data_IF_184146818864
#
_entry.id   IF_184146818864
#
_cell.length_a   1.000
_cell.length_b   1.000
_cell.length_c   1.000
_cell.angle_alpha   90.00
_cell.angle_beta   90.00
_cell.angle_gamma   90.00
#
_symmetry.space_group_name_H-M   'P 1'
#
loop_
_entity.id
_entity.type
_entity.pdbx_description
1 polymer ?
#
# COMPACT_ATOMS: atom_id res chain seq x y z
N UNK A 1 9.99 5.84 -2.96
CA UNK A 1 9.32 6.23 -3.81
C UNK A 1 7.71 6.10 -2.91
N UNK A 2 7.16 7.51 -3.00
CA UNK A 2 6.04 7.52 -1.91
C UNK A 2 4.89 7.35 -2.96
N UNK A 3 3.72 6.54 -2.58
CA UNK A 3 2.87 6.14 -3.14
C UNK A 3 1.62 7.18 -3.39
N UNK A 4 1.00 7.51 -4.22
CA UNK A 4 -0.12 8.34 -4.35
C UNK A 4 -1.66 7.40 -4.23
N UNK A 5 -2.77 8.37 -3.91
CA UNK A 5 -3.68 7.85 -4.26
C UNK A 5 -4.32 7.30 -5.81
N UNK A 6 -5.09 5.97 -5.64
CA UNK A 6 -4.84 5.47 -6.67
C UNK A 6 -4.51 4.43 -7.33
N UNK A 7 -2.58 4.34 -6.88
CA UNK A 7 -1.75 3.75 -6.91
C UNK A 7 -1.91 2.05 -7.02
N UNK A 8 -1.03 1.51 -7.99
CA UNK A 8 -1.60 0.06 -7.42
C UNK A 8 -0.36 -0.48 -6.65
N UNK A 9 -0.19 -1.10 -5.57
CA UNK A 9 0.82 -1.57 -4.81
C UNK A 9 0.82 -3.36 -4.58
N UNK A 10 1.52 -3.85 -4.54
CA UNK A 10 2.06 -5.29 -3.45
C UNK A 10 2.24 -5.34 -1.88
N UNK A 11 1.17 -5.75 -1.36
CA UNK A 11 1.40 -5.36 -0.58
C UNK A 11 2.49 -7.04 0.14
N UNK A 12 3.92 -7.06 0.69
CA UNK A 12 4.59 -7.93 1.56
C UNK A 12 4.70 -7.79 3.10
N UNK A 13 3.56 -7.68 3.77
CA UNK A 13 3.41 -8.25 4.96
C UNK A 13 3.25 -9.61 5.40
N UNK A 14 3.80 -10.28 5.81
CA UNK A 14 3.27 -11.69 6.32
C UNK A 14 2.48 -12.32 7.36
N UNK A 15 2.23 -10.91 8.41
CA UNK A 15 1.40 -10.64 9.02
C UNK A 15 -0.71 -10.22 8.87
N UNK A 16 -0.01 -9.57 7.60
CA UNK A 16 -1.46 -9.66 6.58
C UNK A 16 -1.93 -10.85 5.85
N UNK A 17 -3.51 -10.99 6.25
CA UNK A 17 -4.12 -11.31 5.09
C UNK A 17 -3.63 -11.89 3.93
N UNK A 18 -3.93 -10.55 3.14
CA UNK A 18 -3.54 -9.99 2.05
C UNK A 18 -1.93 -9.80 1.16
N UNK A 19 -0.97 -10.51 2.30
CA UNK A 19 0.26 -11.14 1.77
C UNK A 19 0.69 -11.62 0.28
N UNK A 20 1.27 -10.76 -0.18
CA UNK A 20 1.37 -10.92 -1.58
C UNK A 20 0.16 -10.70 -2.92
N UNK A 21 -0.80 -9.55 -2.27
CA UNK A 21 -1.61 -9.74 -2.89
C UNK A 21 -1.96 -7.82 -3.52
N UNK A 22 -2.08 -7.75 -4.91
CA UNK A 22 -2.04 -6.31 -5.60
C UNK A 22 -3.59 -5.73 -4.63
N UNK A 23 -3.26 -4.63 -4.34
CA UNK A 23 -4.20 -3.45 -4.09
C UNK A 23 -3.98 -2.45 -4.76
N UNK A 24 -4.89 -1.41 -3.79
CA UNK A 24 -4.87 0.04 -4.99
C UNK A 24 -4.85 0.76 -3.47
N UNK A 25 -4.16 1.80 -3.43
CA UNK A 25 -4.04 2.80 -2.38
C UNK A 25 -5.23 3.68 -2.90
N UNK A 26 -5.87 4.37 -1.67
CA UNK A 26 -7.11 4.86 -1.21
C UNK A 26 -6.86 5.84 0.04
N UNK A 27 -6.02 6.18 0.66
CA UNK A 27 -5.52 7.17 1.59
C UNK A 27 -4.33 7.18 2.27
N UNK A 28 -3.41 8.58 1.68
CA UNK A 28 -1.75 8.06 2.23
C UNK A 28 -1.93 9.31 3.76
N UNK A 29 -1.72 8.55 4.95
CA UNK A 29 -1.98 9.38 5.79
C UNK A 29 -0.08 9.37 6.29
N UNK A 30 0.49 10.77 6.51
CA UNK A 30 1.40 10.94 6.54
C UNK A 30 1.59 11.89 8.37
N UNK A 31 2.34 10.96 9.60
CA UNK A 31 2.72 11.17 10.51
C UNK A 31 3.70 12.52 10.90
N UNK A 32 3.28 13.73 11.94
CA UNK A 32 4.17 14.55 11.90
C UNK A 32 5.50 14.28 12.36
N UNK A 33 6.36 12.83 12.41
CA UNK A 33 7.54 12.12 12.76
C UNK A 33 7.97 12.22 11.17
N UNK A 34 7.39 12.41 10.13
CA UNK A 34 7.56 11.55 8.94
C UNK A 34 7.37 10.39 8.35
N UNK A 35 6.81 9.53 9.33
CA UNK A 35 6.24 8.08 8.49
C UNK A 35 5.11 7.99 7.84
N UNK A 36 4.78 7.84 6.72
CA UNK A 36 3.97 7.59 5.93
C UNK A 36 3.27 6.13 6.39
N UNK A 37 2.10 6.19 6.32
CA UNK A 37 1.02 5.20 6.00
C UNK A 37 -0.09 5.18 4.89
N UNK A 38 -0.23 4.08 4.50
CA UNK A 38 -1.16 3.89 3.79
C UNK A 38 -2.42 2.77 4.10
N UNK A 39 -3.37 3.15 3.04
CA UNK A 39 -4.39 2.70 3.33
C UNK A 39 -4.52 1.60 1.88
N UNK A 40 -4.50 0.44 2.11
CA UNK A 40 -4.90 -0.20 0.75
C UNK A 40 -6.17 -0.93 0.41
N UNK A 41 -7.08 -0.68 -0.67
CA UNK A 41 -7.88 -1.31 -0.68
C UNK A 41 -8.04 -3.04 -1.70
N UNK A 42 -8.31 -3.73 -1.81
CA UNK A 42 -8.34 -5.15 -2.19
C UNK A 42 -10.06 -5.55 -2.84
N UNK A 43 -10.23 -6.30 -3.19
CA UNK A 43 -11.19 -7.09 -3.50
C UNK A 43 -12.05 -7.46 -2.75
N UNK A 44 -11.83 -8.45 -1.54
CA UNK A 44 -12.02 -9.06 -0.36
C UNK A 44 -12.28 -7.51 0.73
N UNK A 45 -11.49 -6.83 1.16
CA UNK A 45 -11.25 -5.60 1.85
C UNK A 45 -10.30 -4.59 1.66
N UNK A 46 -10.03 -4.11 3.13
CA UNK A 46 -9.07 -2.76 3.01
C UNK A 46 -8.43 -3.32 3.83
N UNK A 47 -7.07 -2.48 4.19
CA UNK A 47 -5.91 -2.77 5.36
C UNK A 47 -5.36 -1.16 5.61
N UNK A 48 -5.58 -0.92 6.15
CA UNK A 48 -5.05 0.20 7.09
C UNK A 48 -3.62 0.47 7.61
N UNK A 49 -2.91 1.62 7.84
CA UNK A 49 -1.32 1.50 8.29
C UNK A 49 -0.07 0.73 8.29
N UNK A 50 -0.42 0.44 6.68
CA UNK A 50 0.72 -0.37 6.33
C UNK A 50 1.64 0.95 5.79
N UNK A 51 2.81 0.36 6.69
CA UNK A 51 3.80 1.55 5.83
C UNK A 51 4.32 1.39 4.66
N UNK A 52 5.74 2.32 4.01
CA UNK A 52 5.73 1.89 2.80
C UNK A 52 6.68 1.13 2.62
N UNK A 53 7.55 0.24 3.58
CA UNK A 53 8.87 -0.34 3.32
C UNK A 53 7.73 -1.92 3.30
N UNK A 54 6.33 -2.49 3.26
CA UNK A 54 5.65 -3.22 3.05
C UNK A 54 5.12 -3.31 1.69
N UNK A 55 5.01 -2.25 1.10
CA UNK A 55 4.51 -2.00 -0.36
C UNK A 55 5.45 -2.07 -1.33
N UNK A 56 5.28 -2.84 -2.71
CA UNK A 56 6.00 -3.12 -3.80
C UNK A 56 5.17 -2.17 -4.89
N UNK A 57 5.47 -1.58 -5.36
CA UNK A 57 4.65 -0.89 -6.74
C UNK A 57 4.74 -2.46 -7.77
N UNK A 58 3.20 -2.10 -8.17
CA UNK A 58 2.82 -3.05 -8.91
C UNK A 58 3.56 -2.93 -10.15
N UNK A 59 3.86 -3.72 -11.04
CA UNK A 59 4.85 -3.23 -12.34
C UNK A 59 3.83 -2.60 -13.48
N UNK A 60 2.94 -2.28 -13.32
CA UNK A 60 1.75 -1.40 -14.46
C UNK A 60 2.25 -0.11 -14.63
N UNK A 61 3.37 0.56 -13.71
CA UNK A 61 4.06 1.60 -14.09
C UNK A 61 5.29 1.76 -14.94
N UNK A 62 5.74 0.98 -15.75
CA UNK A 62 6.91 0.98 -16.99
C UNK A 62 6.33 0.85 -18.10
N UNK A 63 5.64 1.76 -18.79
CA UNK A 63 5.29 2.17 -20.38
C UNK A 63 5.63 3.42 -20.67
#
# INVERSE_FOLDING_TARGET
>A
MSFEEDDQVVLSDKHSEFDGETGTVTQTMESMFGDVTYTISFEDGQESGVPEDALEAADDADE
#
